data_IF_713964473299
#
_entry.id   IF_713964473299
#
_cell.length_a   1.000
_cell.length_b   1.000
_cell.length_c   1.000
_cell.angle_alpha   90.00
_cell.angle_beta   90.00
_cell.angle_gamma   90.00
#
_symmetry.space_group_name_H-M   'P 1'
#
loop_
_entity.id
_entity.type
_entity.pdbx_description
1 polymer ?
#
# COMPACT_ATOMS: atom_id res chain seq x y z
N UNK A 1 9.56 2.65 8.93
CA UNK A 1 7.99 2.05 9.40
C UNK A 1 8.70 0.63 10.63
N UNK A 2 7.71 0.61 11.49
CA UNK A 2 7.40 -0.59 12.12
C UNK A 2 6.04 -1.06 11.78
N UNK A 3 6.42 -2.80 11.34
CA UNK A 3 5.25 -3.26 11.21
C UNK A 3 5.00 -4.32 11.39
N UNK A 4 4.02 -4.60 11.85
CA UNK A 4 3.54 -6.43 12.83
C UNK A 4 1.84 -6.66 12.03
N UNK A 5 1.64 -7.72 12.26
CA UNK A 5 0.21 -8.04 11.96
C UNK A 5 -0.46 -7.71 13.30
N UNK A 6 -1.58 -7.26 12.80
CA UNK A 6 -2.53 -7.05 14.59
C UNK A 6 -3.11 -7.64 15.15
N UNK A 7 -2.97 -9.18 14.64
CA UNK A 7 -3.25 -10.28 16.42
C UNK A 7 -1.92 -10.15 16.96
N UNK A 8 -0.62 -10.12 16.57
CA UNK A 8 0.48 -9.91 17.61
C UNK A 8 0.74 -8.64 18.18
N UNK A 9 -0.08 -6.97 17.39
CA UNK A 9 -0.28 -5.97 18.10
C UNK A 9 -1.05 -6.45 19.31
N UNK A 10 -2.61 -6.72 19.03
CA UNK A 10 -3.10 -7.33 19.81
C UNK A 10 -2.51 -7.82 21.41
N UNK A 11 -2.12 -9.12 21.34
CA UNK A 11 -1.65 -9.57 22.25
C UNK A 11 -0.15 -9.03 22.92
N UNK A 12 0.10 -8.19 22.75
CA UNK A 12 1.02 -7.12 23.12
C UNK A 12 1.10 -6.48 24.00
N UNK A 13 -0.66 -6.09 23.64
CA UNK A 13 -1.34 -5.06 24.03
C UNK A 13 -0.80 -3.30 23.11
N UNK A 14 -0.08 -3.53 22.12
CA UNK A 14 0.24 -2.37 21.71
C UNK A 14 -1.01 -1.82 20.42
N UNK A 15 -1.28 -0.34 20.67
CA UNK A 15 -2.32 0.14 19.90
C UNK A 15 -1.56 0.87 18.23
N UNK A 16 -2.26 -0.21 17.04
CA UNK A 16 -1.63 0.51 15.97
C UNK A 16 -2.32 1.58 15.86
N UNK A 17 -1.22 2.55 14.80
CA UNK A 17 -1.50 4.12 14.16
C UNK A 17 -2.33 3.99 12.95
N UNK A 18 -2.31 2.75 11.71
CA UNK A 18 -2.80 2.35 11.09
C UNK A 18 -3.00 1.37 10.51
N UNK A 19 -3.71 0.58 9.20
CA UNK A 19 -3.42 -0.53 9.00
C UNK A 19 -3.04 -0.66 7.28
N UNK A 20 -2.26 -1.03 7.22
CA UNK A 20 -1.49 -1.49 5.56
C UNK A 20 -2.62 -2.30 4.61
N UNK A 21 -2.97 -1.19 3.67
CA UNK A 21 -4.65 -2.00 2.81
C UNK A 21 -3.90 -2.59 2.02
N UNK A 22 -2.36 -1.77 1.07
CA UNK A 22 -2.22 -2.52 -0.10
C UNK A 22 -0.38 -1.74 -0.46
N UNK A 23 -0.11 -2.52 -1.78
CA UNK A 23 0.94 -1.59 -2.20
C UNK A 23 0.93 -2.06 -3.92
N UNK A 24 1.21 -1.19 -4.84
CA UNK A 24 1.36 -1.45 -6.05
C UNK A 24 2.50 -0.89 -6.91
N UNK A 25 3.07 -1.11 -7.75
CA UNK A 25 4.11 -0.52 -8.76
C UNK A 25 3.37 -0.89 -10.20
N UNK A 26 4.35 0.25 -11.08
CA UNK A 26 3.67 0.71 -12.43
C UNK A 26 4.70 1.08 -13.25
N UNK A 27 4.49 0.54 -14.46
CA UNK A 27 6.05 0.83 -15.38
C UNK A 27 5.38 1.20 -16.66
N UNK A 28 6.06 2.00 -17.66
CA UNK A 28 5.64 2.36 -18.94
C UNK A 28 6.99 2.85 -19.64
N UNK A 29 7.16 3.18 -20.81
CA UNK A 29 7.38 3.88 -21.70
C UNK A 29 8.40 5.01 -20.58
N UNK A 30 9.58 5.16 -20.89
CA UNK A 30 10.78 6.07 -20.13
C UNK A 30 10.24 7.42 -20.26
N UNK A 31 10.21 7.84 -21.53
CA UNK A 31 9.26 9.58 -21.71
C UNK A 31 8.07 9.52 -20.87
N UNK A 32 7.35 8.61 -20.48
CA UNK A 32 6.21 8.74 -19.73
C UNK A 32 6.19 8.23 -18.37
N UNK A 33 7.12 8.17 -17.99
CA UNK A 33 7.35 8.07 -16.31
C UNK A 33 7.04 8.77 -15.12
N UNK A 34 6.71 10.15 -15.81
CA UNK A 34 6.08 11.44 -14.81
C UNK A 34 4.40 10.84 -14.60
N UNK A 35 3.38 10.07 -15.46
CA UNK A 35 2.38 9.53 -15.20
C UNK A 35 2.24 8.57 -14.87
N UNK A 36 3.34 7.59 -14.16
CA UNK A 36 3.50 6.49 -13.89
C UNK A 36 2.79 6.46 -12.27
N UNK A 37 2.53 7.34 -11.81
CA UNK A 37 1.85 7.42 -10.33
C UNK A 37 0.64 6.79 -10.34
N UNK A 38 -0.04 7.18 -11.52
CA UNK A 38 -1.65 7.66 -12.10
C UNK A 38 -2.03 6.03 -12.73
N UNK A 39 -1.26 5.34 -13.29
CA UNK A 39 -1.46 3.77 -13.34
C UNK A 39 -1.65 2.85 -11.77
N UNK A 40 -0.16 3.11 -10.87
CA UNK A 40 -0.04 2.70 -9.52
C UNK A 40 -0.91 2.61 -8.44
N UNK A 41 -1.75 4.00 -8.75
CA UNK A 41 -2.77 4.38 -7.66
C UNK A 41 -4.09 3.18 -8.03
N UNK A 42 -4.09 3.42 -9.42
CA UNK A 42 -5.68 2.80 -10.02
C UNK A 42 -5.28 1.50 -9.51
N UNK A 43 -4.13 0.53 -9.43
CA UNK A 43 -3.82 -0.61 -9.09
C UNK A 43 -4.45 -0.76 -7.73
N UNK A 44 -3.49 0.04 -6.93
CA UNK A 44 -3.38 0.06 -5.75
C UNK A 44 -4.73 0.29 -4.85
N UNK A 45 -5.40 0.67 -5.35
CA UNK A 45 -7.04 1.04 -4.83
C UNK A 45 -7.94 -0.36 -5.51
N UNK A 46 -7.80 -1.02 -6.93
CA UNK A 46 -8.39 -1.94 -7.38
C UNK A 46 -8.48 -3.24 -6.79
N UNK A 47 -6.71 -3.20 -6.32
CA UNK A 47 -6.15 -4.67 -5.52
C UNK A 47 -6.92 -4.34 -4.16
N UNK A 48 -6.87 -3.27 -3.46
CA UNK A 48 -8.04 -3.49 -2.14
C UNK A 48 -9.17 -3.11 -1.87
N UNK A 49 -10.16 -3.25 -3.33
CA UNK A 49 -11.19 -2.99 -3.40
C UNK A 49 -12.01 -1.75 -3.00
N UNK A 50 -11.26 -0.50 -3.56
CA UNK A 50 -11.57 0.30 -3.23
C UNK A 50 -12.39 1.26 -4.32
#
# INVERSE_FOLDING_TARGET
LILMRESTAEKRGLKPLARFLGHSSFAQAPEWFTTAPVGAINNVLESVGW
#
